data_IF_228968028721
#
_entry.id   IF_228968028721
#
_cell.length_a   1.000
_cell.length_b   1.000
_cell.length_c   1.000
_cell.angle_alpha   90.00
_cell.angle_beta   90.00
_cell.angle_gamma   90.00
#
_symmetry.space_group_name_H-M   'P 1'
#
loop_
_entity.id
_entity.type
_entity.pdbx_description
1 polymer ?
#
# COMPACT_ATOMS: atom_id res chain seq x y z
N UNK A 1 30.83 8.07 -17.96
CA UNK A 1 29.72 7.88 -17.14
C UNK A 1 29.52 8.79 -16.32
N UNK A 2 28.26 9.24 -16.60
CA UNK A 2 27.97 10.75 -15.80
C UNK A 2 27.65 10.96 -14.43
N UNK A 3 28.83 11.14 -13.52
CA UNK A 3 28.73 10.88 -12.32
C UNK A 3 27.39 12.00 -11.80
N UNK A 4 26.65 11.55 -11.18
CA UNK A 4 25.67 12.47 -10.50
C UNK A 4 25.56 13.27 -9.77
N UNK A 5 26.31 14.25 -9.27
CA UNK A 5 26.60 15.37 -8.78
C UNK A 5 25.52 15.92 -7.77
N UNK A 6 25.24 15.46 -6.54
CA UNK A 6 24.38 15.71 -5.19
C UNK A 6 24.21 16.96 -5.13
N UNK A 7 23.58 18.21 -5.40
CA UNK A 7 23.16 19.15 -5.15
C UNK A 7 23.69 19.50 -3.81
N UNK A 8 23.77 20.95 -3.51
CA UNK A 8 24.26 21.45 -2.36
C UNK A 8 24.07 21.27 -0.96
N UNK A 9 22.68 21.15 -1.30
CA UNK A 9 21.70 21.08 -0.11
C UNK A 9 21.97 20.14 0.46
N UNK A 10 21.78 18.38 0.10
CA UNK A 10 22.38 17.34 0.74
C UNK A 10 23.51 17.09 1.50
N UNK A 11 24.50 17.98 0.97
CA UNK A 11 25.72 17.68 1.51
C UNK A 11 25.70 18.02 3.57
N UNK A 12 24.93 18.28 3.91
CA UNK A 12 24.46 19.12 5.25
C UNK A 12 23.72 18.56 6.02
N UNK A 13 23.26 17.42 5.73
CA UNK A 13 22.46 16.60 6.37
C UNK A 13 22.95 15.43 7.60
N UNK A 14 22.97 15.33 8.50
CA UNK A 14 23.55 14.30 9.21
C UNK A 14 23.42 12.55 8.39
N UNK A 15 24.70 12.19 8.58
CA UNK A 15 24.48 11.03 8.07
C UNK A 15 24.00 9.74 8.64
N UNK A 16 23.17 10.01 9.86
CA UNK A 16 21.72 9.34 10.06
C UNK A 16 20.80 9.28 9.35
N UNK A 17 20.30 10.72 9.08
CA UNK A 17 19.54 11.35 8.22
C UNK A 17 19.47 10.14 7.14
N UNK A 18 20.68 10.68 6.32
CA UNK A 18 21.20 9.99 4.97
C UNK A 18 20.97 8.75 4.97
N UNK A 19 21.69 8.02 5.95
CA UNK A 19 21.64 6.63 6.23
C UNK A 19 19.69 5.66 6.40
N UNK A 20 18.88 6.53 6.94
CA UNK A 20 17.54 6.30 7.36
C UNK A 20 16.80 6.58 5.98
N UNK A 21 16.88 7.66 5.25
CA UNK A 21 16.85 7.61 3.89
C UNK A 21 17.03 6.64 3.13
N UNK A 22 18.11 6.30 2.61
CA UNK A 22 18.79 5.14 2.06
C UNK A 22 18.22 4.18 2.30
N UNK A 23 18.00 3.74 3.91
CA UNK A 23 17.27 2.61 4.06
C UNK A 23 16.24 2.38 3.99
N UNK A 24 15.21 3.98 3.93
CA UNK A 24 14.07 4.18 3.53
C UNK A 24 13.59 3.29 2.09
N UNK A 25 14.78 3.69 1.18
CA UNK A 25 14.77 3.76 0.00
C UNK A 25 14.55 2.23 -0.43
N UNK A 26 16.30 1.28 -0.15
CA UNK A 26 16.61 0.20 0.25
C UNK A 26 15.28 -0.59 0.62
N UNK A 27 15.03 -0.50 1.24
CA UNK A 27 13.76 -1.02 2.27
C UNK A 27 12.89 -0.59 1.08
N UNK A 28 12.33 0.49 0.50
CA UNK A 28 11.27 0.53 -0.72
C UNK A 28 11.49 -0.30 -2.16
N UNK A 29 12.77 -0.34 -2.20
CA UNK A 29 13.17 -1.02 -3.39
C UNK A 29 12.59 -2.54 -3.27
N UNK A 30 13.34 -2.98 -1.73
CA UNK A 30 12.71 -4.76 -1.01
C UNK A 30 11.14 -4.96 -1.68
N UNK A 31 10.55 -3.90 -1.00
CA UNK A 31 8.84 -4.24 -1.14
C UNK A 31 8.43 -4.35 -2.63
N UNK A 32 9.09 -3.09 -3.93
CA UNK A 32 9.19 -3.80 -4.74
C UNK A 32 9.22 -4.83 -5.95
N UNK A 33 10.46 -5.11 -5.27
CA UNK A 33 10.68 -6.60 -5.41
C UNK A 33 10.49 -8.06 -5.38
N UNK A 34 9.12 -7.69 -3.69
CA UNK A 34 8.42 -8.75 -3.46
C UNK A 34 6.95 -8.51 -4.54
N UNK A 35 6.68 -7.39 -5.19
CA UNK A 35 5.37 -7.26 -6.10
C UNK A 35 5.62 -8.46 -7.45
N UNK A 36 6.96 -7.67 -8.02
CA UNK A 36 7.21 -8.12 -9.18
C UNK A 36 8.49 -9.58 -9.38
N UNK A 37 8.87 -9.52 -8.04
CA UNK A 37 10.12 -10.66 -7.88
C UNK A 37 9.75 -11.72 -7.36
N UNK A 38 8.74 -11.70 -6.98
CA UNK A 38 8.27 -13.53 -6.41
C UNK A 38 7.87 -14.31 -7.50
N UNK A 39 7.37 -13.02 -8.70
CA UNK A 39 7.31 -14.95 -9.94
C UNK A 39 8.07 -15.13 -10.44
N UNK A 40 7.81 -16.49 -9.71
CA UNK A 40 8.57 -17.83 -10.04
C UNK A 40 10.24 -18.24 -9.27
N UNK A 41 10.05 -17.03 -8.50
CA UNK A 41 10.92 -17.34 -7.49
C UNK A 41 11.02 -18.17 -6.21
N UNK A 42 9.29 -18.18 -5.90
CA UNK A 42 8.48 -18.77 -4.43
C UNK A 42 8.09 -20.44 -5.13
N UNK A 43 7.95 -20.75 -4.39
CA UNK A 43 7.83 -22.49 -5.23
C UNK A 43 6.11 -21.78 -5.04
N UNK A 44 5.62 -21.95 -5.93
CA UNK A 44 3.84 -21.93 -6.45
C UNK A 44 3.60 -20.39 -6.75
N UNK A 45 4.40 -19.57 -6.74
CA UNK A 45 4.18 -18.08 -6.74
C UNK A 45 3.90 -17.79 -8.93
N UNK A 46 2.31 -17.36 -8.83
CA UNK A 46 1.95 -17.27 -10.32
C UNK A 46 1.71 -16.30 -11.22
N UNK A 47 2.01 -15.73 -12.21
CA UNK A 47 1.89 -14.73 -13.47
C UNK A 47 0.40 -14.36 -12.60
N UNK A 48 -0.52 -15.18 -12.79
CA UNK A 48 -1.81 -14.91 -12.26
C UNK A 48 -2.41 -14.44 -10.46
N UNK A 49 -1.00 -14.42 -9.77
CA UNK A 49 -1.00 -14.18 -8.87
C UNK A 49 -0.62 -12.82 -9.00
N UNK A 50 0.57 -12.52 -9.28
CA UNK A 50 0.91 -11.56 -9.79
C UNK A 50 0.65 -10.16 -10.03
N UNK A 51 -0.47 -10.61 -10.71
CA UNK A 51 -1.17 -9.54 -11.50
C UNK A 51 -2.51 -9.03 -10.22
N UNK A 52 -2.33 -9.65 -9.41
CA UNK A 52 -3.54 -9.35 -7.84
C UNK A 52 -2.81 -8.90 -6.95
N UNK A 53 -1.39 -8.67 -7.07
CA UNK A 53 -0.78 -8.68 -5.72
C UNK A 53 -0.53 -6.80 -5.09
N UNK A 54 -1.66 -5.95 -5.76
CA UNK A 54 -1.75 -4.92 -4.97
C UNK A 54 -2.07 -4.62 -3.47
N UNK A 55 -2.90 -5.82 -3.45
CA UNK A 55 -3.60 -6.11 -1.62
C UNK A 55 -2.01 -6.44 -0.76
N UNK A 56 -1.97 -7.81 -1.22
CA UNK A 56 -0.20 -8.29 -0.12
C UNK A 56 0.76 -7.13 -0.47
N UNK A 57 0.77 -6.46 -1.38
CA UNK A 57 2.08 -5.47 -1.46
C UNK A 57 1.71 -4.23 -0.49
N UNK A 58 0.42 -3.61 -0.87
CA UNK A 58 0.37 -3.10 0.43
C UNK A 58 0.38 -3.43 1.72
N UNK A 59 -0.23 -4.42 2.24
CA UNK A 59 -0.01 -5.00 3.24
C UNK A 59 1.70 -5.57 4.14
N UNK A 60 2.59 -5.45 2.78
CA UNK A 60 3.97 -5.89 3.11
C UNK A 60 4.77 -4.36 3.69
N UNK A 61 3.81 -3.32 3.05
CA UNK A 61 4.43 -2.53 2.99
C UNK A 61 4.06 -1.45 4.18
N UNK A 62 2.87 -1.57 4.76
CA UNK A 62 2.42 -1.40 6.40
C UNK A 62 3.13 -1.93 7.20
N UNK A 63 2.91 -3.69 7.18
CA UNK A 63 4.46 -4.10 7.65
C UNK A 63 5.22 -3.45 8.14
N UNK A 64 6.04 -3.45 7.29
CA UNK A 64 7.21 -2.19 7.35
C UNK A 64 7.72 -1.47 7.55
N UNK A 65 6.41 -0.15 7.33
CA UNK A 65 6.56 0.92 8.49
C UNK A 65 6.38 1.07 9.86
N UNK A 66 5.81 -0.61 9.98
CA UNK A 66 6.12 -0.53 11.66
C UNK A 66 7.33 -1.22 12.13
N UNK A 67 8.08 -1.58 11.33
CA UNK A 67 9.21 -2.29 11.43
C UNK A 67 9.76 -3.59 11.49
N UNK A 68 8.39 -4.38 11.10
CA UNK A 68 8.30 -5.90 10.94
C UNK A 68 8.62 -6.02 9.61
N UNK A 69 9.27 -7.34 9.66
CA UNK A 69 9.67 -7.59 8.12
C UNK A 69 8.25 -8.62 7.53
N UNK A 70 8.17 -8.39 6.68
CA UNK A 70 6.93 -8.79 5.74
C UNK A 70 6.99 -10.32 5.38
N UNK A 71 6.31 -11.19 5.48
CA UNK A 71 6.23 -12.42 4.52
C UNK A 71 6.14 -12.10 3.26
N UNK A 72 6.51 -13.37 2.67
CA UNK A 72 6.10 -13.25 1.07
C UNK A 72 4.64 -13.15 0.65
N UNK A 73 4.11 -12.81 -0.52
CA UNK A 73 3.02 -12.13 -0.97
C UNK A 73 2.04 -13.59 -0.85
N UNK A 74 2.74 -14.91 -1.35
CA UNK A 74 2.32 -16.47 -1.57
C UNK A 74 1.68 -16.29 -0.03
N UNK A 75 2.58 -16.51 1.52
CA UNK A 75 2.52 -16.82 2.79
C UNK A 75 1.14 -15.45 3.07
N UNK A 76 1.34 -14.09 2.71
CA UNK A 76 0.40 -13.31 2.89
C UNK A 76 -1.27 -14.27 2.61
N UNK A 77 -1.26 -14.39 1.28
CA UNK A 77 -2.28 -15.16 0.98
C UNK A 77 -2.65 -16.50 1.85
N UNK A 78 -1.78 -16.96 1.85
CA UNK A 78 -2.36 -18.54 2.80
C UNK A 78 -2.78 -18.02 4.22
N UNK A 79 -2.43 -16.99 4.95
CA UNK A 79 -2.55 -16.72 6.05
C UNK A 79 -3.69 -16.29 6.43
N UNK A 80 -4.32 -15.65 5.29
CA UNK A 80 -5.87 -15.57 5.42
C UNK A 80 -7.25 -16.12 4.14
N UNK A 81 -6.40 -17.08 3.79
CA UNK A 81 -7.29 -18.43 3.07
C UNK A 81 -7.85 -17.65 1.57
N UNK A 82 -6.87 -16.65 1.23
CA UNK A 82 -7.04 -16.56 -0.42
C UNK A 82 -6.72 -17.36 -1.22
N UNK A 83 -7.20 -17.54 -2.12
CA UNK A 83 -6.90 -18.75 -3.54
C UNK A 83 -5.56 -18.38 -3.47
N UNK A 84 -4.89 -19.31 -4.21
CA UNK A 84 -3.32 -19.78 -4.46
C UNK A 84 -3.15 -20.08 -6.03
N UNK A 85 -2.19 -20.45 -6.55
CA UNK A 85 -1.98 -20.97 -7.28
C UNK A 85 -2.32 -20.72 -8.96
N UNK A 86 -2.90 -21.59 -10.16
CA UNK A 86 -3.20 -21.32 -11.41
C UNK A 86 -4.80 -21.75 -11.39
N UNK A 87 -5.87 -21.94 -10.68
CA UNK A 87 -6.77 -22.15 -11.10
C UNK A 87 -8.00 -21.18 -11.55
N UNK A 88 -8.98 -21.07 -11.65
CA UNK A 88 -9.71 -20.33 -12.35
C UNK A 88 -10.54 -19.34 -11.27
N UNK A 89 -10.37 -18.11 -11.15
CA UNK A 89 -10.85 -17.26 -9.64
C UNK A 89 -10.22 -16.10 -9.65
N UNK A 90 -11.23 -15.11 -8.54
CA UNK A 90 -10.42 -13.96 -8.59
C UNK A 90 -9.53 -14.33 -7.16
N UNK A 91 -7.99 -13.82 -7.85
CA UNK A 91 -7.02 -13.88 -6.63
C UNK A 91 -7.03 -12.54 -6.08
N UNK A 92 -7.82 -11.39 -6.24
CA UNK A 92 -7.40 -10.21 -5.60
C UNK A 92 -7.85 -10.46 -4.21
N UNK A 93 -7.29 -9.90 -3.45
CA UNK A 93 -7.89 -10.12 -1.73
C UNK A 93 -8.66 -9.09 -1.27
N UNK A 94 -10.00 -9.75 -0.68
CA UNK A 94 -10.71 -8.94 -0.07
C UNK A 94 -10.01 -7.92 1.10
N UNK A 95 -10.85 -6.71 1.22
CA UNK A 95 -10.70 -5.58 2.15
C UNK A 95 -10.14 -6.28 3.59
N UNK A 96 -11.08 -6.84 4.05
CA UNK A 96 -10.75 -7.95 5.44
C UNK A 96 -9.19 -8.76 4.99
N UNK A 97 -9.31 -9.37 4.40
CA UNK A 97 -8.21 -10.51 3.80
C UNK A 97 -6.83 -9.08 3.96
N UNK A 98 -6.86 -8.18 3.21
CA UNK A 98 -6.07 -7.44 3.57
C UNK A 98 -5.79 -6.85 4.97
N UNK A 99 -6.28 -6.35 5.54
CA UNK A 99 -6.32 -6.11 7.09
C UNK A 99 -5.95 -7.72 8.14
N UNK A 100 -6.42 -8.54 8.12
CA UNK A 100 -6.11 -9.48 8.74
C UNK A 100 -4.99 -9.94 8.31
N UNK A 101 -4.34 -10.16 6.94
CA UNK A 101 -2.99 -10.11 6.62
C UNK A 101 -1.87 -9.28 7.05
N UNK A 102 -2.01 -7.86 7.28
CA UNK A 102 -1.12 -7.15 8.03
C UNK A 102 -1.24 -7.82 9.32
N UNK A 103 -2.09 -7.69 10.33
CA UNK A 103 -2.58 -8.18 11.56
C UNK A 103 -1.52 -9.28 12.05
N UNK A 104 -2.24 -10.85 11.50
CA UNK A 104 -1.59 -11.86 11.60
C UNK A 104 -0.26 -12.23 11.43
N UNK A 105 0.20 -11.42 10.62
CA UNK A 105 1.73 -11.34 9.55
C UNK A 105 2.76 -10.68 11.43
N UNK A 106 1.50 -9.70 11.85
CA UNK A 106 2.39 -8.61 12.69
C UNK A 106 2.28 -10.04 14.19
N UNK A 107 1.60 -10.41 14.34
CA UNK A 107 1.48 -11.05 15.23
C UNK A 107 2.38 -12.64 15.34
N UNK A 108 2.63 -13.14 14.16
CA UNK A 108 3.67 -13.92 14.09
C UNK A 108 5.20 -13.84 14.63
N UNK A 109 5.15 -12.21 14.52
CA UNK A 109 6.40 -11.30 14.87
C UNK A 109 6.15 -10.95 16.41
N UNK A 110 5.45 -11.56 17.21
CA UNK A 110 5.13 -11.07 18.56
C UNK A 110 4.75 -9.47 18.39
N UNK A 111 4.25 -8.90 17.44
CA UNK A 111 4.01 -7.39 17.21
C UNK A 111 2.48 -7.35 17.89
N UNK A 112 1.48 -6.33 18.16
CA UNK A 112 -0.02 -6.62 18.59
C UNK A 112 0.12 -5.28 17.29
N UNK A 113 -1.24 -5.50 16.52
CA UNK A 113 -1.70 -4.47 15.63
C UNK A 113 -3.37 -4.81 15.68
N UNK A 114 -3.99 -3.67 16.02
CA UNK A 114 -5.34 -3.45 16.00
C UNK A 114 -5.33 -2.81 14.40
N UNK A 115 -6.61 -2.82 13.76
CA UNK A 115 -7.27 -2.15 12.57
C UNK A 115 -8.77 -1.54 12.40
N UNK A 116 -9.12 -0.94 11.44
CA UNK A 116 -10.21 -0.47 11.49
C UNK A 116 -10.68 -0.17 9.89
N UNK A 117 -11.47 -0.97 9.60
CA UNK A 117 -12.13 -0.72 8.14
C UNK A 117 -13.24 0.45 8.06
N UNK A 118 -13.01 1.36 7.12
CA UNK A 118 -13.95 2.14 6.84
C UNK A 118 -14.59 2.53 5.66
N UNK A 119 -15.71 1.69 5.32
CA UNK A 119 -16.83 2.00 4.14
C UNK A 119 -16.12 3.33 3.85
N UNK A 120 -15.63 4.45 2.48
CA UNK A 120 -15.74 5.87 2.04
C UNK A 120 -17.00 6.19 1.13
N UNK A 121 -17.60 7.36 1.43
CA UNK A 121 -17.99 7.95 0.60
C UNK A 121 -17.68 8.64 -0.62
N UNK A 122 -18.35 8.86 -2.14
CA UNK A 122 -17.54 9.22 -3.05
C UNK A 122 -17.34 11.32 -2.96
N UNK A 123 -17.91 11.37 -1.60
CA UNK A 123 -17.42 12.73 -1.30
C UNK A 123 -15.86 12.98 -0.79
N UNK A 124 -15.14 13.43 -1.53
CA UNK A 124 -13.81 13.63 -1.78
C UNK A 124 -13.93 14.37 -0.55
N UNK A 125 -14.07 15.17 0.05
CA UNK A 125 -13.59 16.12 1.16
C UNK A 125 -13.59 15.41 2.58
N UNK A 126 -14.80 14.47 2.47
CA UNK A 126 -15.20 13.63 4.01
C UNK A 126 -14.34 12.54 3.95
N UNK A 127 -13.76 11.72 2.51
CA UNK A 127 -12.40 10.84 2.76
C UNK A 127 -11.01 11.44 2.93
N UNK A 128 -10.64 12.60 2.23
CA UNK A 128 -9.57 13.70 2.87
C UNK A 128 -9.65 13.82 4.26
N UNK A 129 -10.46 14.60 4.78
CA UNK A 129 -10.22 14.99 6.04
C UNK A 129 -10.45 13.47 7.24
N UNK A 130 -10.94 12.39 6.98
CA UNK A 130 -10.91 10.93 7.60
C UNK A 130 -9.36 10.54 7.57
N UNK A 131 -8.14 10.65 6.29
CA UNK A 131 -7.41 10.37 6.23
C UNK A 131 -6.15 11.42 6.88
N UNK A 132 -6.75 12.50 6.88
CA UNK A 132 -5.92 13.52 7.83
C UNK A 132 -5.79 13.09 9.18
N UNK A 133 -6.87 12.92 9.54
CA UNK A 133 -7.54 12.75 11.06
C UNK A 133 -7.02 11.67 11.38
N UNK A 134 -7.05 10.38 10.78
CA UNK A 134 -6.43 9.08 11.03
C UNK A 134 -4.70 9.24 11.02
N UNK A 135 -3.79 9.65 10.00
CA UNK A 135 -2.42 9.84 9.44
C UNK A 135 -2.19 10.82 11.09
N UNK A 136 -2.69 11.92 11.62
CA UNK A 136 -2.81 13.01 12.36
C UNK A 136 -2.70 12.21 13.82
N UNK A 137 -3.17 11.06 13.81
CA UNK A 137 -3.70 9.83 15.48
C UNK A 137 -2.18 9.01 15.29
N UNK A 138 -1.17 9.48 14.11
CA UNK A 138 -0.40 7.79 13.89
C UNK A 138 -0.73 7.04 13.42
N UNK A 139 -1.81 6.79 12.65
CA UNK A 139 -2.50 5.36 12.15
C UNK A 139 -1.96 5.47 10.94
N UNK A 140 -1.47 4.23 10.36
CA UNK A 140 -0.94 3.55 8.88
C UNK A 140 -1.81 3.33 7.93
N UNK A 141 -2.31 3.69 6.47
CA UNK A 141 -3.59 3.80 6.01
C UNK A 141 -3.41 2.88 4.62
N UNK A 142 -4.27 1.89 4.33
CA UNK A 142 -4.30 1.31 3.16
C UNK A 142 -5.78 1.99 2.42
N UNK A 143 -5.49 2.60 1.17
CA UNK A 143 -6.76 2.75 0.55
C UNK A 143 -7.08 2.26 -0.64
N UNK A 144 -8.22 1.53 -0.85
CA UNK A 144 -8.77 0.87 -1.52
C UNK A 144 -10.21 1.70 -2.73
N UNK A 145 -9.50 1.68 -3.78
CA UNK A 145 -10.65 2.57 -4.87
C UNK A 145 -10.33 2.00 -6.06
N UNK A 146 -10.77 2.72 -7.39
CA UNK A 146 -10.43 2.37 -8.54
C UNK A 146 -8.94 2.81 -8.71
N UNK A 147 -8.08 1.94 -9.75
CA UNK A 147 -6.36 2.69 -9.85
C UNK A 147 -7.35 3.92 -10.61
N UNK A 148 -6.44 4.69 -9.42
CA UNK A 148 -6.88 6.40 -9.99
C UNK A 148 -5.89 7.16 -10.80
N UNK A 149 -4.68 6.12 -11.40
CA UNK A 149 -4.30 6.54 -12.96
C UNK A 149 -5.01 5.71 -14.32
N UNK A 150 -5.47 4.62 -13.90
CA UNK A 150 -6.17 3.53 -15.01
C UNK A 150 -7.56 3.55 -14.86
N UNK A 151 -8.10 3.86 -14.25
CA UNK A 151 -9.41 3.53 -13.37
C UNK A 151 -10.29 2.44 -13.71
N UNK A 152 -9.18 1.87 -13.45
CA UNK A 152 -9.62 0.16 -13.32
C UNK A 152 -10.79 -0.34 -11.99
N UNK A 153 -10.59 -1.22 -12.05
CA UNK A 153 -12.07 -2.04 -11.30
C UNK A 153 -11.52 -1.95 -9.27
N UNK A 154 -10.26 -1.72 -9.31
CA UNK A 154 -9.64 -2.01 -7.85
C UNK A 154 -8.20 -2.29 -7.45
N UNK A 155 -7.77 -1.14 -6.96
CA UNK A 155 -6.46 -0.75 -6.41
C UNK A 155 -6.24 -0.69 -5.02
N UNK A 156 -5.19 -1.34 -4.15
CA UNK A 156 -4.85 -0.91 -3.43
C UNK A 156 -3.41 0.02 -3.39
N UNK A 157 -3.48 0.78 -2.41
CA UNK A 157 -2.65 1.74 -2.40
C UNK A 157 -2.40 2.24 -1.23
N UNK A 158 -0.93 2.57 -0.25
CA UNK A 158 -0.75 3.11 0.59
C UNK A 158 -0.55 4.37 0.90
N UNK A 159 -1.68 5.17 2.00
CA UNK A 159 -1.48 6.82 1.94
C UNK A 159 -0.67 7.04 2.69
N UNK A 160 0.40 8.31 2.73
CA UNK A 160 1.36 8.83 3.46
C UNK A 160 1.27 10.11 3.73
N UNK A 161 0.35 10.65 2.86
CA UNK A 161 0.04 12.15 3.22
C UNK A 161 -1.27 12.56 2.54
N UNK A 162 -2.17 13.62 3.20
CA UNK A 162 -2.70 14.41 2.52
C UNK A 162 -2.32 15.81 2.86
N UNK A 163 -2.07 16.34 1.45
CA UNK A 163 -1.62 18.26 1.33
C UNK A 163 -2.63 19.06 1.67
N UNK A 164 -2.20 20.13 2.03
CA UNK A 164 -3.12 21.37 2.54
C UNK A 164 -3.52 21.55 0.85
N UNK A 165 -3.29 21.29 0.03
CA UNK A 165 -4.10 21.64 -1.37
C UNK A 165 -4.97 20.22 -1.80
N UNK A 166 -5.25 19.22 -0.91
CA UNK A 166 -6.33 17.73 -0.94
C UNK A 166 -5.46 16.96 -1.59
N UNK A 167 -4.22 17.56 -2.01
CA UNK A 167 -3.33 16.14 -3.12
C UNK A 167 -3.14 15.32 -2.07
N UNK A 168 -2.99 13.91 -2.41
CA UNK A 168 -2.46 12.52 -1.90
C UNK A 168 -1.18 12.23 -1.93
N UNK A 169 0.09 11.87 -1.49
CA UNK A 169 0.13 11.20 -1.63
C UNK A 169 0.92 9.45 -1.29
N UNK A 170 1.02 8.85 -2.18
CA UNK A 170 0.88 7.50 -1.82
C UNK A 170 2.03 6.46 -1.99
N UNK A 171 2.39 5.57 -1.61
CA UNK A 171 3.58 4.21 -2.23
C UNK A 171 2.33 3.38 -3.03
N UNK A 172 2.92 3.31 -3.93
CA UNK A 172 1.30 2.51 -5.41
C UNK A 172 2.32 1.47 -5.56
N UNK A 173 2.07 0.06 -5.07
CA UNK A 173 2.41 -0.64 -5.52
C UNK A 173 2.27 -1.49 -6.97
N UNK A 174 1.83 -0.88 -7.64
CA UNK A 174 1.74 -1.09 -9.14
C UNK A 174 3.00 0.26 -9.71
N UNK A 175 3.53 0.87 -9.32
CA UNK A 175 4.56 1.49 -9.70
C UNK A 175 5.81 0.41 -9.99
N UNK A 176 6.40 0.97 -11.35
CA UNK A 176 7.52 0.10 -11.68
C UNK A 176 8.96 0.64 -10.87
N UNK A 177 8.72 1.67 -10.39
CA UNK A 177 10.46 2.33 -9.55
C UNK A 177 9.98 2.67 -8.31
N UNK A 178 8.94 2.56 -7.92
CA UNK A 178 8.85 2.81 -6.52
C UNK A 178 9.12 4.03 -5.89
N UNK A 179 8.25 4.98 -6.64
CA UNK A 179 7.82 6.31 -6.73
C UNK A 179 6.84 6.44 -6.15
N UNK A 180 7.19 7.35 -4.80
CA UNK A 180 5.87 8.12 -4.27
C UNK A 180 4.95 8.57 -5.53
N UNK A 181 3.68 8.22 -5.53
CA UNK A 181 2.73 9.13 -6.70
C UNK A 181 2.22 10.16 -5.68
N UNK A 182 1.80 11.45 -6.50
CA UNK A 182 1.30 12.23 -5.96
C UNK A 182 -0.15 12.23 -7.24
N UNK A 183 -1.30 12.42 -5.85
CA UNK A 183 -2.72 12.00 -6.55
C UNK A 183 -3.36 13.90 -6.26
N UNK A 184 -4.03 14.41 -7.51
CA UNK A 184 -4.78 15.40 -7.19
C UNK A 184 -5.96 15.05 -6.44
N UNK A 185 -6.79 16.47 -5.54
CA UNK A 185 -8.36 15.88 -5.11
C UNK A 185 -9.22 15.71 -6.33
N UNK A 186 -9.00 16.31 -7.55
CA UNK A 186 -9.95 15.81 -8.73
C UNK A 186 -9.86 14.31 -9.13
N UNK A 187 -8.41 13.62 -8.82
CA UNK A 187 -7.95 12.85 -9.52
C UNK A 187 -9.13 11.34 -8.98
N UNK A 188 -8.60 11.66 -7.41
CA UNK A 188 -9.37 11.18 -5.80
C UNK A 188 -10.76 10.94 -6.10
N UNK A 189 -11.56 11.87 -6.30
CA UNK A 189 -13.04 12.13 -6.22
C UNK A 189 -13.37 11.16 -7.69
N UNK A 190 -12.54 11.20 -8.93
CA UNK A 190 -12.85 10.14 -9.91
C UNK A 190 -13.08 8.81 -9.58
N UNK A 191 -11.68 8.75 -9.34
CA UNK A 191 -11.37 7.06 -8.99
C UNK A 191 -12.53 6.61 -7.95
N UNK A 192 -13.02 7.60 -6.78
CA UNK A 192 -13.78 6.65 -5.71
C UNK A 192 -15.17 6.70 -6.84
N UNK A 193 -15.73 7.97 -7.43
CA UNK A 193 -16.86 8.14 -8.08
C UNK A 193 -17.08 7.05 -9.29
N UNK A 194 -15.68 6.67 -9.81
CA UNK A 194 -15.75 6.05 -11.20
C UNK A 194 -15.96 4.17 -10.16
N UNK A 195 -15.36 3.91 -8.97
CA UNK A 195 -15.34 2.77 -8.43
C UNK A 195 -17.17 2.20 -7.83
N UNK A 196 -17.67 3.15 -7.28
CA UNK A 196 -19.16 3.22 -7.09
C UNK A 196 -19.70 2.90 -8.15
N UNK A 197 -19.77 4.14 -9.04
CA UNK A 197 -20.67 4.11 -10.17
C UNK A 197 -20.66 3.33 -11.52
N UNK A 198 -19.49 2.94 -12.21
CA UNK A 198 -19.20 1.92 -13.22
C UNK A 198 -19.45 0.34 -12.63
N UNK A 199 -18.69 0.28 -11.07
CA UNK A 199 -18.31 -0.83 -10.91
C UNK A 199 -19.11 -1.65 -10.05
N UNK A 200 -20.08 -0.83 -9.59
CA UNK A 200 -21.24 -1.34 -8.23
C UNK A 200 -19.90 -1.53 -7.13
N UNK A 201 -19.09 -1.26 -6.88
CA UNK A 201 -18.13 -1.24 -5.85
C UNK A 201 -17.67 -0.43 -4.60
N UNK A 202 -17.42 -0.97 -3.65
CA UNK A 202 -17.52 0.12 -2.29
C UNK A 202 -15.71 0.46 -2.17
N UNK A 203 -15.99 1.66 -1.96
CA UNK A 203 -14.22 2.19 -1.55
C UNK A 203 -14.37 1.91 -0.52
N UNK A 204 -12.92 1.56 0.17
CA UNK A 204 -12.26 1.63 1.79
C UNK A 204 -11.01 2.16 2.18
N UNK A 205 -11.23 2.38 3.51
CA UNK A 205 -9.79 2.61 3.96
C UNK A 205 -9.84 1.82 5.40
N UNK A 206 -8.70 1.50 5.11
CA UNK A 206 -8.18 0.86 6.36
C UNK A 206 -7.12 1.29 6.95
N UNK A 207 -7.02 1.30 8.11
CA UNK A 207 -6.21 2.35 9.32
C UNK A 207 -5.85 1.51 10.15
N UNK A 208 -4.40 1.21 10.43
CA UNK A 208 -3.75 0.21 11.33
C UNK A 208 -3.25 1.07 12.47
N UNK A 209 -3.03 0.71 13.65
CA UNK A 209 -2.02 1.50 15.12
C UNK A 209 -1.37 -0.08 15.68
N UNK A 210 -0.50 0.48 15.93
CA UNK A 210 0.28 -0.88 16.67
C UNK A 210 0.18 -0.73 18.17
N UNK A 211 -0.15 -1.42 19.13
CA UNK A 211 -0.89 -1.63 20.29
C UNK A 211 0.64 -1.55 20.75
N UNK A 212 0.69 -0.60 22.09
CA UNK A 212 1.73 -0.40 23.00
C UNK A 212 1.80 -1.65 24.05
#
# INVERSE_FOLDING_TARGET
MPTLQLSPVLRQLPEQILSGLDRGWQALKNTFVFQFGETGRAPGATAKEAQANCGPASAAMILKQFGISAPTMHQMRRLVGAPIGSHSGPYALSTSQVAEAVKRSASQKGAQISYDIKRLSTNVDRTLDEMRRRLAAGEKLILLTSNIGTLSRGHYVVVKEVRSDGSIVVDDPGARNGENRVHTRQELAKALSIRTRRYGRENSLIAFQRQR
#
